data_IF_093104158841
#
_entry.id   IF_093104158841
#
_cell.length_a   1.000
_cell.length_b   1.000
_cell.length_c   1.000
_cell.angle_alpha   90.00
_cell.angle_beta   90.00
_cell.angle_gamma   90.00
#
_symmetry.space_group_name_H-M   'P 1'
#
loop_
_entity.id
_entity.type
_entity.pdbx_description
1 polymer ?
#
# COMPACT_ATOMS: atom_id res chain seq x y z
N UNK A 1 -6.29 -8.41 0.36
CA UNK A 1 -5.88 -7.77 -0.93
C UNK A 1 -6.22 -8.25 -2.30
N UNK A 2 -7.19 -7.67 -3.27
CA UNK A 2 -7.33 -8.02 -4.62
C UNK A 2 -6.87 -8.46 -5.64
N UNK A 3 -5.82 -7.16 -5.59
CA UNK A 3 -4.68 -6.77 -6.22
C UNK A 3 -2.97 -6.37 -5.82
N UNK A 4 -2.26 -7.10 -6.04
CA UNK A 4 -0.82 -6.91 -5.52
C UNK A 4 0.36 -7.25 -6.72
N UNK A 5 -0.52 -6.98 -7.78
CA UNK A 5 0.31 -6.90 -9.34
C UNK A 5 0.76 -5.19 -10.21
N UNK A 6 0.38 -4.49 -9.38
CA UNK A 6 -0.10 -2.97 -9.80
C UNK A 6 -0.23 -1.88 -9.13
N UNK A 7 -0.44 -0.70 -8.97
CA UNK A 7 -0.44 0.35 -8.00
C UNK A 7 -2.31 0.49 -8.12
N UNK A 8 -2.60 1.86 -7.67
CA UNK A 8 -3.96 2.04 -7.53
C UNK A 8 -4.00 3.12 -8.04
N UNK A 9 -3.03 4.23 -8.75
CA UNK A 9 -2.99 5.19 -9.06
C UNK A 9 -2.84 5.25 -10.21
N UNK A 10 -3.24 5.59 -11.55
CA UNK A 10 -3.00 5.77 -13.02
C UNK A 10 -3.31 4.32 -13.56
N UNK A 11 -2.35 3.86 -14.30
CA UNK A 11 -1.95 2.36 -14.82
C UNK A 11 -1.50 1.27 -14.12
N UNK A 12 -1.13 2.16 -12.57
CA UNK A 12 -0.34 1.25 -11.48
C UNK A 12 1.12 0.44 -11.90
N UNK A 13 1.83 0.67 -12.77
CA UNK A 13 3.00 -0.22 -13.63
C UNK A 13 3.76 0.94 -13.59
N UNK A 14 3.72 2.23 -13.58
CA UNK A 14 5.04 3.16 -13.93
C UNK A 14 4.79 4.66 -13.31
N UNK A 15 3.74 4.68 -12.54
CA UNK A 15 3.55 5.69 -11.69
C UNK A 15 4.08 5.92 -10.60
N UNK A 16 5.18 6.63 -10.19
CA UNK A 16 5.95 6.72 -8.83
C UNK A 16 5.46 8.17 -8.24
N UNK A 17 5.01 8.11 -6.78
CA UNK A 17 5.09 9.55 -6.01
C UNK A 17 4.47 10.69 -6.79
N UNK A 18 5.46 11.04 -6.70
CA UNK A 18 4.92 12.50 -7.88
C UNK A 18 4.28 12.77 -9.42
N UNK A 19 4.15 11.37 -9.76
CA UNK A 19 3.64 11.09 -10.82
C UNK A 19 1.48 10.77 -10.96
N UNK A 20 1.75 10.32 -9.46
CA UNK A 20 0.47 10.30 -8.55
C UNK A 20 -0.34 11.76 -8.32
N UNK A 21 -0.69 12.58 -9.08
CA UNK A 21 -1.11 13.84 -9.00
C UNK A 21 -3.16 13.60 -8.77
N UNK A 22 -3.44 14.51 -8.61
CA UNK A 22 -5.24 14.50 -8.37
C UNK A 22 -5.93 15.00 -9.68
N UNK A 23 -4.75 15.02 -10.84
CA UNK A 23 -4.89 14.73 -12.28
C UNK A 23 -5.33 13.54 -12.66
N UNK A 24 -4.19 12.35 -11.89
CA UNK A 24 -4.36 11.07 -12.20
C UNK A 24 -5.56 10.23 -12.00
N UNK A 25 -6.29 9.53 -12.55
CA UNK A 25 -7.28 8.31 -12.18
C UNK A 25 -6.75 7.76 -11.33
N UNK A 26 -7.90 7.54 -9.96
CA UNK A 26 -7.06 6.18 -8.92
C UNK A 26 -8.69 5.50 -8.97
N UNK A 27 -8.01 4.25 -8.52
CA UNK A 27 -8.99 2.60 -8.19
C UNK A 27 -9.69 3.19 -7.11
N UNK A 28 -10.98 2.16 -7.40
CA UNK A 28 -12.15 2.63 -6.56
C UNK A 28 -12.26 2.74 -4.90
N UNK A 29 -11.14 1.10 -4.59
CA UNK A 29 -11.23 1.18 -3.78
C UNK A 29 -9.75 0.72 -3.17
N UNK A 30 -9.12 2.17 -3.06
CA UNK A 30 -7.16 1.99 -2.27
C UNK A 30 -7.07 0.65 -1.57
N UNK A 31 -8.47 0.36 -0.47
CA UNK A 31 -8.03 -0.64 0.38
C UNK A 31 -7.68 -2.48 0.14
N UNK A 32 -8.02 -2.19 -1.16
CA UNK A 32 -8.10 -3.79 -1.98
C UNK A 32 -6.73 -3.91 -2.58
N UNK A 33 -6.18 -3.00 -3.10
CA UNK A 33 -4.56 -3.06 -3.85
C UNK A 33 -3.27 -3.00 -2.28
N UNK A 34 -2.76 -4.24 -3.01
CA UNK A 34 -1.11 -3.60 -2.17
C UNK A 34 -0.51 -2.72 -2.07
N UNK A 35 -0.27 -1.95 -3.52
CA UNK A 35 0.15 -0.44 -3.47
C UNK A 35 -0.82 0.36 -4.17
N UNK A 36 -0.28 2.03 -3.95
CA UNK A 36 -0.71 2.85 -4.02
C UNK A 36 -0.40 3.15 -5.69
N UNK A 37 1.53 3.41 -5.59
CA UNK A 37 1.58 3.33 -7.15
C UNK A 37 2.38 1.91 -7.44
N UNK A 38 3.25 2.52 -8.14
CA UNK A 38 4.50 1.02 -8.31
C UNK A 38 5.23 0.49 -7.66
N UNK A 39 5.52 1.18 -6.34
CA UNK A 39 6.33 0.84 -5.33
C UNK A 39 6.34 1.22 -4.32
N UNK A 40 5.13 1.98 -3.58
CA UNK A 40 4.51 2.41 -2.57
C UNK A 40 3.31 1.59 -1.99
N UNK A 41 3.77 0.98 -1.27
CA UNK A 41 2.11 0.49 -0.22
C UNK A 41 0.91 1.87 -0.16
N UNK A 42 -0.12 1.05 -0.32
CA UNK A 42 -1.63 1.79 0.49
C UNK A 42 -1.59 1.69 1.80
N UNK A 43 -1.88 2.50 2.46
CA UNK A 43 -2.64 2.29 3.91
C UNK A 43 -2.66 1.24 4.52
N UNK A 44 -3.95 0.64 3.30
CA UNK A 44 -4.05 -0.77 3.81
C UNK A 44 -3.13 -1.65 4.05
N UNK A 45 -2.07 -1.44 3.19
CA UNK A 45 -0.74 -2.49 3.55
C UNK A 45 0.20 -2.07 4.45
N UNK A 46 0.86 -0.91 4.43
CA UNK A 46 1.23 -0.53 5.67
C UNK A 46 0.50 -0.58 6.97
N UNK A 47 -0.83 -0.40 7.34
CA UNK A 47 -1.12 -1.23 8.64
C UNK A 47 -1.24 -2.91 8.91
N UNK A 48 -1.68 -3.21 7.23
CA UNK A 48 -0.87 -4.68 7.59
C UNK A 48 -0.08 -5.19 8.07
N UNK A 49 0.96 -4.54 7.71
CA UNK A 49 2.71 -4.99 8.45
C UNK A 49 2.65 -4.28 9.81
N UNK A 50 2.50 -2.98 9.84
CA UNK A 50 2.06 -2.90 11.51
C UNK A 50 2.23 -3.67 12.18
N UNK A 51 0.41 -4.11 11.72
CA UNK A 51 0.13 -5.10 13.01
C UNK A 51 0.71 -6.80 12.82
N UNK A 52 1.30 -6.86 12.23
CA UNK A 52 2.41 -8.02 11.92
C UNK A 52 3.59 -7.88 12.77
N UNK A 53 4.17 -6.98 12.60
CA UNK A 53 5.46 -6.56 13.30
C UNK A 53 4.85 -6.64 14.60
N UNK A 54 3.94 -5.82 15.27
CA UNK A 54 3.54 -5.84 16.36
C UNK A 54 2.76 -7.09 17.04
N UNK A 55 2.24 -7.72 16.20
CA UNK A 55 1.96 -9.17 16.47
C UNK A 55 2.97 -9.93 16.79
N UNK A 56 4.08 -10.15 15.94
CA UNK A 56 5.50 -10.71 15.97
C UNK A 56 6.36 -10.45 17.05
N UNK A 57 6.50 -9.25 17.70
CA UNK A 57 7.64 -8.26 18.22
C UNK A 57 7.40 -8.05 19.54
N UNK A 58 6.06 -7.51 19.96
CA UNK A 58 5.85 -6.70 20.83
C UNK A 58 6.32 -7.74 22.26
N UNK A 59 5.91 -9.00 22.17
CA UNK A 59 6.21 -9.57 23.50
C UNK A 59 7.88 -9.76 23.60
N UNK A 60 9.14 -9.43 22.89
CA UNK A 60 10.30 -9.29 23.16
C UNK A 60 10.68 -7.66 23.32
N UNK A 61 9.96 -6.43 23.67
CA UNK A 61 9.89 -5.71 24.23
C UNK A 61 9.62 -5.14 25.77
N UNK A 62 8.25 -6.56 26.29
CA UNK A 62 8.09 -6.76 27.81
C UNK A 62 8.90 -7.42 28.54
N UNK A 63 10.49 -7.63 27.81
CA UNK A 63 11.55 -8.27 28.78
C UNK A 63 12.43 -7.34 29.74
#
# INVERSE_FOLDING_TARGET
FVEASKGCCGTGLLEMGPLCTDMVPTCAKPSEFMFWDSVHPTQATYRAVAEHFERTNIIRFDN
#
